data_IF_818213187206
#
_entry.id   IF_818213187206
#
_cell.length_a   1.000
_cell.length_b   1.000
_cell.length_c   1.000
_cell.angle_alpha   90.00
_cell.angle_beta   90.00
_cell.angle_gamma   90.00
#
_symmetry.space_group_name_H-M   'P 1'
#
loop_
_entity.id
_entity.type
_entity.pdbx_description
1 polymer ?
#
# COMPACT_ATOMS: atom_id res chain seq x y z
N UNK A 1 21.70 -23.34 -2.08
CA UNK A 1 20.97 -22.41 -2.00
C UNK A 1 20.56 -21.62 -2.81
N UNK A 2 19.06 -21.66 -3.08
CA UNK A 2 18.22 -20.84 -3.93
C UNK A 2 18.43 -19.13 -3.45
N UNK A 3 18.87 -18.10 -4.44
CA UNK A 3 18.44 -17.03 -3.89
C UNK A 3 17.08 -16.36 -3.53
N UNK A 4 16.37 -15.84 -2.58
CA UNK A 4 15.13 -15.58 -2.91
C UNK A 4 15.25 -14.48 -3.78
N UNK A 5 14.12 -15.00 -4.90
CA UNK A 5 13.98 -14.10 -6.00
C UNK A 5 13.26 -12.87 -5.40
N UNK A 6 13.72 -11.43 -5.50
CA UNK A 6 13.35 -10.13 -5.27
C UNK A 6 12.02 -10.27 -6.12
N UNK A 7 10.89 -9.54 -5.32
CA UNK A 7 9.72 -9.22 -6.59
C UNK A 7 10.10 -8.24 -7.79
N UNK A 8 9.10 -8.52 -8.82
CA UNK A 8 9.98 -8.10 -10.12
C UNK A 8 9.77 -6.46 -9.76
N UNK A 9 10.31 -5.56 -10.64
CA UNK A 9 10.39 -4.44 -10.79
C UNK A 9 9.01 -3.37 -11.19
N UNK A 10 8.24 -4.29 -12.08
CA UNK A 10 6.60 -4.17 -11.81
C UNK A 10 5.80 -4.42 -10.90
N UNK A 11 6.17 -5.45 -10.43
CA UNK A 11 4.98 -5.85 -9.33
C UNK A 11 5.39 -5.08 -7.93
N UNK A 12 6.61 -4.08 -7.89
CA UNK A 12 7.28 -3.37 -7.18
C UNK A 12 6.17 -1.81 -7.15
N UNK A 13 6.58 -1.76 -8.49
CA UNK A 13 5.25 -0.68 -9.15
C UNK A 13 4.18 -0.38 -8.58
N UNK A 14 3.46 -1.84 -9.16
CA UNK A 14 2.31 -1.47 -8.41
C UNK A 14 1.93 -1.90 -7.02
N UNK A 15 2.30 -2.19 -6.99
CA UNK A 15 2.57 -2.19 -4.88
C UNK A 15 2.51 -0.79 -4.24
N UNK A 16 3.45 0.23 -5.16
CA UNK A 16 3.51 1.17 -4.40
C UNK A 16 2.47 2.20 -5.23
N UNK A 17 1.75 2.08 -6.13
CA UNK A 17 0.64 2.31 -6.50
C UNK A 17 -0.81 2.06 -5.82
N UNK A 18 -0.69 1.10 -5.64
CA UNK A 18 -1.80 0.46 -4.94
C UNK A 18 -1.74 1.09 -3.56
N UNK A 19 -0.52 1.07 -3.19
CA UNK A 19 -0.28 1.51 -1.55
C UNK A 19 -0.31 3.26 -1.66
N UNK A 20 -0.91 3.79 -2.55
CA UNK A 20 -0.42 5.79 -2.53
C UNK A 20 0.71 6.07 -2.22
N UNK A 21 1.68 4.85 -2.05
CA UNK A 21 3.13 5.66 -1.30
C UNK A 21 3.34 6.06 0.02
N UNK A 22 2.35 4.94 0.71
CA UNK A 22 2.21 4.88 2.31
C UNK A 22 2.17 3.38 2.71
N UNK A 23 2.48 3.68 4.20
CA UNK A 23 2.80 2.28 4.77
C UNK A 23 1.30 1.50 5.38
N UNK A 24 1.24 0.45 4.71
CA UNK A 24 -0.36 -0.13 4.67
C UNK A 24 -0.71 -0.55 6.17
N UNK A 25 0.64 -0.77 7.29
CA UNK A 25 0.80 -1.54 8.44
C UNK A 25 -1.07 -0.28 9.12
N UNK A 26 -2.07 -1.04 10.00
CA UNK A 26 -3.05 -0.38 10.17
C UNK A 26 -3.13 0.85 11.14
N UNK A 27 -3.72 1.96 11.09
CA UNK A 27 -3.37 3.06 11.40
C UNK A 27 -1.80 3.93 11.11
N UNK A 28 -1.00 3.35 10.42
CA UNK A 28 0.72 4.34 10.22
C UNK A 28 0.25 5.03 9.22
N UNK A 29 -0.26 4.73 8.12
CA UNK A 29 -0.39 6.03 7.03
C UNK A 29 0.89 7.05 6.43
N UNK A 30 2.12 6.39 7.04
CA UNK A 30 3.10 6.98 6.77
C UNK A 30 3.66 7.13 5.24
N UNK A 31 4.25 8.62 4.98
CA UNK A 31 4.56 9.05 3.46
C UNK A 31 5.95 7.91 3.44
N UNK A 32 6.39 7.56 2.53
CA UNK A 32 7.09 6.57 2.00
C UNK A 32 8.10 6.97 1.39
N UNK A 33 7.91 7.45 0.44
CA UNK A 33 8.82 8.49 -0.20
C UNK A 33 8.63 10.21 -0.54
N UNK A 34 8.92 10.56 0.98
CA UNK A 34 9.29 11.97 1.42
C UNK A 34 10.09 12.15 2.51
N UNK A 35 10.26 12.96 2.71
CA UNK A 35 10.53 12.85 4.22
C UNK A 35 9.92 14.54 4.49
N UNK A 36 9.17 14.27 5.88
CA UNK A 36 8.66 15.58 6.17
C UNK A 36 9.12 16.41 7.16
N UNK A 37 10.27 16.69 7.45
CA UNK A 37 11.32 17.47 8.10
C UNK A 37 11.92 18.10 7.60
N UNK A 38 12.85 17.28 6.25
CA UNK A 38 13.70 17.69 5.64
C UNK A 38 13.12 18.10 4.25
N UNK A 39 11.65 17.93 4.30
CA UNK A 39 10.60 18.61 2.76
C UNK A 39 11.67 17.85 1.60
N UNK A 40 12.09 16.90 1.93
CA UNK A 40 13.02 16.52 0.58
C UNK A 40 11.90 14.75 0.45
N UNK A 41 12.31 14.46 -1.06
CA UNK A 41 12.34 13.12 -1.34
C UNK A 41 13.14 12.33 -1.24
N UNK A 42 12.69 11.45 -0.42
CA UNK A 42 13.60 10.10 0.38
C UNK A 42 13.01 9.20 0.76
N UNK A 43 13.51 7.55 0.02
CA UNK A 43 12.67 6.19 -0.10
C UNK A 43 12.98 5.71 1.36
N UNK A 44 12.05 5.73 1.89
CA UNK A 44 12.07 4.44 2.91
C UNK A 44 11.02 3.55 2.94
N UNK A 45 11.22 3.09 1.66
CA UNK A 45 10.10 2.27 1.85
C UNK A 45 10.34 0.94 2.02
N UNK A 46 9.56 -0.09 2.40
CA UNK A 46 10.13 -1.77 2.23
C UNK A 46 8.83 -2.67 2.18
N UNK A 47 9.55 -3.29 0.86
CA UNK A 47 8.55 -4.33 0.21
C UNK A 47 8.46 -5.38 1.72
N UNK A 48 7.55 -5.60 1.91
CA UNK A 48 7.53 -6.60 2.80
C UNK A 48 6.91 -7.91 2.14
N UNK A 49 7.11 -9.13 2.93
CA UNK A 49 6.48 -10.56 2.07
C UNK A 49 5.33 -10.82 3.59
N UNK A 50 4.48 -10.79 2.92
CA UNK A 50 3.05 -11.50 3.54
C UNK A 50 3.69 -12.41 4.78
N UNK A 51 3.80 -13.86 3.88
CA UNK A 51 4.56 -15.10 3.67
C UNK A 51 5.87 -15.06 3.42
N UNK A 52 7.10 -15.47 4.33
CA UNK A 52 8.16 -14.80 3.58
C UNK A 52 8.75 -15.69 2.82
N UNK A 53 10.00 -14.83 1.86
CA UNK A 53 10.11 -15.09 0.18
C UNK A 53 11.08 -16.83 0.58
N UNK A 54 11.54 -16.97 2.05
CA UNK A 54 12.34 -18.35 2.36
C UNK A 54 11.25 -18.34 3.44
N UNK A 55 11.39 -19.87 2.94
CA UNK A 55 11.00 -20.88 4.26
C UNK A 55 11.07 -20.64 5.52
N UNK A 56 11.82 -20.65 5.84
CA UNK A 56 12.78 -20.33 6.91
C UNK A 56 13.06 -18.65 7.69
N UNK A 57 12.33 -18.09 6.85
CA UNK A 57 11.98 -16.14 7.19
C UNK A 57 10.32 -16.48 7.94
N UNK A 58 10.12 -14.83 8.82
CA UNK A 58 9.00 -14.57 9.40
C UNK A 58 7.82 -15.29 8.68
N UNK A 59 7.10 -16.26 9.29
CA UNK A 59 5.80 -16.43 8.37
C UNK A 59 6.34 -17.54 7.09
N UNK A 60 7.61 -17.93 7.05
CA UNK A 60 7.42 -19.05 5.56
C UNK A 60 7.22 -19.89 5.71
N UNK A 61 7.42 -20.82 4.70
CA UNK A 61 6.74 -22.12 3.94
C UNK A 61 7.61 -22.59 2.89
N UNK A 62 7.69 -24.03 3.44
CA UNK A 62 7.99 -25.07 1.71
C UNK A 62 8.48 -24.32 0.76
N UNK A 63 6.86 -24.67 0.74
CA UNK A 63 5.71 -25.11 -0.43
C UNK A 63 5.32 -23.55 -0.81
N UNK A 64 4.45 -22.50 0.13
CA UNK A 64 4.10 -21.42 -0.60
C UNK A 64 5.21 -20.08 -0.71
N UNK A 65 6.35 -20.25 0.05
CA UNK A 65 7.21 -18.82 0.07
C UNK A 65 7.69 -19.10 -1.45
N UNK A 66 8.37 -20.12 -1.98
CA UNK A 66 8.52 -19.83 -3.44
C UNK A 66 7.64 -19.69 -4.47
N UNK A 67 6.63 -19.96 -3.99
CA UNK A 67 5.51 -19.32 -5.13
C UNK A 67 4.96 -18.34 -5.30
N UNK A 68 4.70 -17.76 -3.56
CA UNK A 68 4.43 -16.40 -3.34
C UNK A 68 5.15 -14.94 -3.63
N UNK A 69 6.74 -15.51 -3.81
CA UNK A 69 7.38 -14.63 -3.72
C UNK A 69 7.40 -13.08 -4.79
N UNK A 70 6.66 -13.15 -5.64
CA UNK A 70 6.48 -12.15 -6.17
C UNK A 70 5.40 -12.14 -6.68
N UNK A 71 4.14 -12.42 -6.18
CA UNK A 71 2.95 -12.21 -5.92
C UNK A 71 2.23 -11.19 -5.56
N UNK A 72 1.72 -10.20 -5.89
CA UNK A 72 1.20 -8.16 -5.82
C UNK A 72 0.34 -9.16 -4.19
N UNK A 73 -0.47 -9.72 -4.30
CA UNK A 73 -1.19 -9.84 -3.01
C UNK A 73 -0.57 -10.90 -1.69
N UNK A 74 0.54 -11.06 -2.17
CA UNK A 74 1.48 -11.82 -0.91
C UNK A 74 2.17 -10.63 -0.32
N UNK A 75 2.44 -9.12 -1.33
CA UNK A 75 3.13 -8.14 -0.43
C UNK A 75 2.80 -6.60 0.26
N UNK A 76 3.40 -6.03 0.49
CA UNK A 76 3.32 -5.23 1.44
C UNK A 76 3.71 -4.14 0.94
N UNK A 77 3.41 -2.56 1.44
CA UNK A 77 4.43 -1.92 1.35
C UNK A 77 4.72 -0.90 3.05
N UNK A 78 5.45 -0.97 3.67
CA UNK A 78 5.87 -0.82 4.59
C UNK A 78 6.93 0.34 4.83
N UNK A 79 6.73 0.98 5.94
CA UNK A 79 7.99 1.88 6.74
C UNK A 79 8.66 0.41 7.47
N UNK A 80 10.48 1.32 7.67
CA UNK A 80 11.08 0.83 8.38
C UNK A 80 10.71 -0.20 9.93
N UNK A 81 9.97 0.66 10.71
CA UNK A 81 9.18 0.67 12.01
C UNK A 81 8.67 -0.73 11.82
N UNK A 82 7.76 -0.43 11.32
CA UNK A 82 6.87 -1.66 10.97
C UNK A 82 6.81 -2.67 10.32
N UNK A 83 7.59 -2.64 9.43
CA UNK A 83 8.42 -3.99 8.90
C UNK A 83 9.04 -4.74 9.33
N UNK A 84 9.73 -4.50 10.49
CA UNK A 84 10.71 -5.04 11.76
C UNK A 84 9.62 -5.47 13.02
N UNK A 85 8.56 -4.39 13.48
CA UNK A 85 7.26 -4.79 14.27
C UNK A 85 6.99 -6.19 13.82
N UNK A 86 6.59 -6.27 12.73
CA UNK A 86 5.70 -7.46 11.83
C UNK A 86 6.32 -8.76 12.28
N UNK A 87 8.50 -8.84 11.66
CA UNK A 87 9.06 -9.64 11.37
C UNK A 87 9.04 -10.37 12.93
N UNK A 88 9.45 -9.09 13.96
CA UNK A 88 9.56 -9.61 15.18
C UNK A 88 8.82 -10.41 15.97
N UNK A 89 7.36 -10.10 16.00
CA UNK A 89 5.71 -10.66 16.55
C UNK A 89 5.22 -11.45 15.75
N UNK A 90 6.18 -12.35 15.12
CA UNK A 90 5.31 -13.37 14.40
C UNK A 90 3.84 -13.95 14.57
N UNK A 91 3.61 -14.14 16.05
CA UNK A 91 2.79 -14.96 16.73
C UNK A 91 1.42 -13.57 16.26
N UNK A 92 1.97 -12.07 16.99
CA UNK A 92 0.86 -11.40 16.86
C UNK A 92 0.73 -11.31 15.44
N UNK A 93 1.06 -11.01 14.66
CA UNK A 93 0.96 -10.39 13.31
C UNK A 93 1.17 -12.10 12.08
N UNK A 94 0.03 -12.69 12.15
CA UNK A 94 -0.14 -13.57 11.43
C UNK A 94 -0.48 -13.76 9.98
N UNK A 95 -0.50 -14.30 9.05
CA UNK A 95 -0.34 -13.77 7.77
C UNK A 95 -1.94 -13.83 7.06
N UNK A 96 -3.27 -14.03 7.88
CA UNK A 96 -4.41 -13.43 7.79
C UNK A 96 -4.38 -12.04 8.58
N UNK A 97 -3.99 -11.61 9.49
CA UNK A 97 -4.20 -9.96 9.87
C UNK A 97 -2.91 -9.11 9.09
N UNK A 98 -2.21 -9.83 8.82
CA UNK A 98 -0.99 -8.95 7.20
C UNK A 98 -1.90 -8.83 5.96
N UNK A 99 -2.68 -9.96 5.25
CA UNK A 99 -3.72 -9.03 4.49
C UNK A 99 -4.88 -9.08 4.69
N UNK A 100 -5.36 -8.66 6.08
CA UNK A 100 -6.50 -8.09 6.33
C UNK A 100 -6.12 -6.47 6.46
N UNK A 101 -5.10 -6.47 6.81
CA UNK A 101 -4.83 -4.57 6.92
C UNK A 101 -4.64 -4.29 5.50
N UNK A 102 -3.65 -4.94 4.92
CA UNK A 102 -3.37 -4.54 2.99
C UNK A 102 -4.69 -4.71 2.63
N UNK A 103 -5.74 -5.43 2.81
CA UNK A 103 -7.11 -5.07 1.84
C UNK A 103 -7.82 -3.79 2.24
N UNK A 104 -7.76 -4.06 3.65
CA UNK A 104 -8.53 -2.28 4.12
C UNK A 104 -7.71 -0.81 4.21
N UNK A 105 -6.42 -1.10 3.38
CA UNK A 105 -5.76 -0.24 3.32
C UNK A 105 -6.04 0.60 1.71
N UNK A 106 -5.60 -0.70 0.90
CA UNK A 106 -5.94 -0.44 -0.73
C UNK A 106 -7.74 -0.42 -0.52
N UNK A 107 -8.89 -0.67 -0.17
CA UNK A 107 -10.17 -0.21 -0.27
C UNK A 107 -10.61 1.13 0.12
N UNK A 108 -9.58 1.61 1.37
CA UNK A 108 -10.15 2.95 2.20
C UNK A 108 -9.78 3.97 0.73
N UNK A 109 -8.43 3.65 0.46
CA UNK A 109 -7.92 4.46 -1.33
C UNK A 109 -9.13 4.54 -2.24
N UNK A 110 -9.27 3.49 -2.50
CA UNK A 110 -10.37 3.23 -3.22
C UNK A 110 -11.60 4.10 -2.99
N UNK A 111 -12.15 4.03 -1.50
CA UNK A 111 -13.37 5.13 -1.36
C UNK A 111 -13.19 6.26 -1.70
N UNK A 112 -11.80 7.06 -1.03
CA UNK A 112 -11.69 8.27 -1.33
C UNK A 112 -11.18 8.48 -2.17
N UNK A 113 -10.88 7.79 -3.24
CA UNK A 113 -10.70 8.31 -4.82
C UNK A 113 -12.00 8.36 -5.36
N UNK A 114 -13.04 7.59 -5.36
CA UNK A 114 -14.13 7.48 -6.15
C UNK A 114 -14.76 8.57 -5.07
N UNK A 115 -14.76 8.90 -3.83
CA UNK A 115 -15.50 9.95 -3.41
C UNK A 115 -14.90 11.27 -3.86
N UNK A 116 -13.77 11.68 -4.13
CA UNK A 116 -13.23 12.87 -4.97
C UNK A 116 -13.74 12.96 -6.16
N UNK A 117 -13.73 12.32 -6.87
CA UNK A 117 -14.11 12.25 -8.60
C UNK A 117 -15.37 12.53 -8.36
N UNK A 118 -16.76 12.03 -7.62
CA UNK A 118 -17.99 12.28 -7.42
C UNK A 118 -17.56 13.75 -7.04
N UNK A 119 -17.19 14.34 -6.07
CA UNK A 119 -17.61 15.74 -5.57
C UNK A 119 -17.32 16.39 -6.53
N UNK A 120 -15.81 15.98 -7.59
CA UNK A 120 -15.59 17.11 -8.41
C UNK A 120 -16.36 17.33 -9.35
N UNK A 121 -17.44 15.72 -9.79
CA UNK A 121 -18.12 15.93 -10.72
C UNK A 121 -19.47 16.79 -10.76
N UNK A 122 -19.96 16.75 -8.95
CA UNK A 122 -20.81 17.66 -8.75
C UNK A 122 -20.43 19.12 -8.63
N UNK A 123 -19.49 18.99 -8.28
CA UNK A 123 -19.29 20.95 -8.19
C UNK A 123 -18.84 21.67 -9.19
N UNK A 124 -18.35 20.74 -10.49
CA UNK A 124 -18.40 21.30 -11.92
C UNK A 124 -19.79 21.54 -12.38
N UNK A 125 -20.76 20.89 -12.00
CA UNK A 125 -21.88 20.78 -12.38
C UNK A 125 -22.92 21.84 -11.99
N UNK A 126 -22.16 22.37 -10.37
CA UNK A 126 -23.43 23.64 -9.85
C UNK A 126 -22.56 24.28 -10.21
N UNK A 127 -21.29 24.74 -10.60
CA UNK A 127 -20.65 26.11 -11.52
C UNK A 127 -21.08 26.46 -12.72
N UNK A 128 -21.69 25.40 -13.65
CA UNK A 128 -21.44 25.49 -14.89
C UNK A 128 -23.33 26.00 -15.17
N UNK A 129 -23.86 25.46 -13.80
CA UNK A 129 -25.04 25.85 -13.84
C UNK A 129 -25.64 27.32 -13.59
N UNK A 130 -24.66 27.56 -12.21
CA UNK A 130 -24.16 29.00 -12.00
C UNK A 130 -24.14 30.15 -13.19
N UNK A 131 -23.04 30.08 -13.92
CA UNK A 131 -22.76 30.65 -14.79
C UNK A 131 -23.67 30.80 -16.30
N UNK A 132 -24.71 29.61 -16.57
CA UNK A 132 -25.54 29.91 -17.59
C UNK A 132 -26.62 30.61 -17.03
N UNK A 133 -26.98 30.87 -16.00
CA UNK A 133 -27.90 31.63 -14.94
C UNK A 133 -27.72 33.37 -15.24
N UNK A 134 -26.66 33.47 -15.08
CA UNK A 134 -26.04 34.48 -14.96
C UNK A 134 -25.76 35.75 -16.39
N UNK A 135 -26.03 34.47 -17.61
CA UNK A 135 -25.90 34.19 -19.09
C UNK A 135 -27.32 35.26 -19.31
N UNK A 136 -28.12 34.44 -18.54
CA UNK A 136 -29.67 34.93 -19.03
C UNK A 136 -30.83 35.72 -18.46
N UNK A 137 -29.32 37.06 -17.68
CA UNK A 137 -29.96 38.15 -17.11
C UNK A 137 -29.36 38.94 -17.97
#
# INVERSE_FOLDING_TARGET
MGRNKAPSDNTVRILCGKAAGMCEFEGCNKRLFYDGVTLSNFNNAYVTHIVASSANGPRGDKVLSPQLSDKLENLMLMCADHHKLIDTNVDEYPNERLKAMKVAHEEKLDRICSFAIIATYFATRVMIKRIRQRKNL
#
